data_IF_553227153659
#
_entry.id   IF_553227153659
#
_cell.length_a   1.000
_cell.length_b   1.000
_cell.length_c   1.000
_cell.angle_alpha   90.00
_cell.angle_beta   90.00
_cell.angle_gamma   90.00
#
_symmetry.space_group_name_H-M   'P 1'
#
loop_
_entity.id
_entity.type
_entity.pdbx_description
1 polymer ?
#
# COMPACT_ATOMS: atom_id res chain seq x y z
N UNK A 1 -0.25 58.17 -31.40
CA UNK A 1 0.57 58.95 -29.82
C UNK A 1 0.77 58.08 -28.65
N UNK A 2 1.62 57.66 -28.67
CA UNK A 2 2.35 57.32 -27.30
C UNK A 2 2.97 58.28 -26.41
N UNK A 3 2.11 58.07 -25.31
CA UNK A 3 2.42 58.77 -23.81
C UNK A 3 1.23 58.81 -22.88
N UNK A 4 1.51 58.69 -21.09
CA UNK A 4 1.16 58.50 -20.71
C UNK A 4 0.13 57.97 -19.51
N UNK A 5 0.78 56.24 -19.52
CA UNK A 5 0.47 56.24 -17.55
C UNK A 5 0.80 54.86 -17.48
N UNK A 6 2.79 54.77 -17.76
CA UNK A 6 3.11 53.62 -16.96
C UNK A 6 2.88 53.64 -15.31
N UNK A 7 2.22 52.73 -15.15
CA UNK A 7 2.44 52.99 -13.39
C UNK A 7 2.78 51.72 -12.53
N UNK A 8 4.18 52.47 -12.01
CA UNK A 8 4.90 51.70 -11.29
C UNK A 8 4.67 50.77 -10.47
N UNK A 9 5.14 48.86 -10.08
CA UNK A 9 4.55 48.78 -8.95
C UNK A 9 3.12 47.94 -8.93
N UNK A 10 2.99 47.43 -9.14
CA UNK A 10 1.94 46.15 -9.19
C UNK A 10 2.87 44.99 -8.90
N UNK A 11 3.49 44.82 -7.85
CA UNK A 11 4.46 43.94 -7.61
C UNK A 11 3.54 42.48 -7.56
N UNK A 12 4.72 41.70 -8.32
CA UNK A 12 4.45 39.69 -8.71
C UNK A 12 3.83 40.17 -7.24
N UNK A 13 2.53 39.41 -7.58
CA UNK A 13 1.80 38.98 -6.69
C UNK A 13 3.25 36.98 -6.20
N UNK A 14 3.88 36.91 -5.47
CA UNK A 14 3.98 35.73 -5.16
C UNK A 14 3.40 34.79 -4.95
N UNK A 15 3.10 33.57 -5.41
CA UNK A 15 2.48 32.15 -5.05
C UNK A 15 2.28 32.16 -3.79
N UNK A 16 1.52 32.56 -3.39
CA UNK A 16 1.85 32.21 -1.32
C UNK A 16 0.65 30.69 -0.98
N UNK A 17 1.50 29.48 -1.53
CA UNK A 17 1.40 28.32 -1.37
C UNK A 17 2.21 27.78 -0.66
N UNK A 18 3.12 28.13 0.19
CA UNK A 18 3.79 27.55 1.00
C UNK A 18 3.03 26.84 2.45
N UNK A 19 2.22 27.19 2.64
CA UNK A 19 1.22 27.24 4.43
C UNK A 19 0.61 25.93 4.11
N UNK A 20 1.33 24.99 5.47
CA UNK A 20 1.01 24.11 5.80
C UNK A 20 0.57 22.92 5.63
N UNK A 21 2.15 21.88 4.27
CA UNK A 21 1.91 20.80 4.05
C UNK A 21 2.69 20.46 6.07
N UNK A 22 2.37 20.87 6.77
CA UNK A 22 3.14 19.74 8.11
C UNK A 22 3.03 18.71 7.78
N UNK A 23 4.37 18.11 7.44
CA UNK A 23 4.15 16.60 7.64
C UNK A 23 4.27 16.74 9.46
N UNK A 24 2.85 15.26 9.25
CA UNK A 24 2.33 14.93 10.24
C UNK A 24 3.61 14.27 11.03
N UNK A 25 4.28 15.06 11.92
CA UNK A 25 5.34 14.57 12.47
C UNK A 25 5.19 13.57 13.43
N UNK A 26 5.44 12.53 13.39
CA UNK A 26 5.72 11.42 14.69
C UNK A 26 4.41 11.44 15.75
N UNK A 27 3.91 10.82 15.13
CA UNK A 27 2.32 9.72 15.84
C UNK A 27 3.66 8.68 15.79
N UNK A 28 4.16 8.34 17.01
CA UNK A 28 4.41 7.09 17.79
C UNK A 28 3.30 6.14 17.78
N UNK A 29 3.52 5.63 16.18
CA UNK A 29 2.92 4.65 16.14
C UNK A 29 2.82 3.56 17.23
N UNK A 30 2.47 3.58 18.10
CA UNK A 30 2.48 1.96 19.20
C UNK A 30 2.42 0.77 18.01
N UNK A 31 3.96 0.49 17.85
CA UNK A 31 4.56 -1.05 18.16
C UNK A 31 3.92 -1.46 18.91
N UNK A 32 2.81 -2.33 18.69
CA UNK A 32 1.92 -3.01 19.32
C UNK A 32 2.50 -3.74 20.72
N UNK A 33 2.20 -2.77 21.39
CA UNK A 33 2.82 -2.68 22.76
C UNK A 33 2.63 -4.49 23.46
N UNK A 34 1.69 -5.21 22.81
CA UNK A 34 1.01 -6.36 23.50
C UNK A 34 1.89 -7.63 22.40
N UNK A 35 2.67 -8.32 23.57
CA UNK A 35 3.36 -9.19 22.90
C UNK A 35 2.55 -10.51 22.47
N UNK A 36 1.69 -11.11 23.24
CA UNK A 36 0.40 -11.87 22.53
C UNK A 36 -0.08 -11.26 20.65
N UNK A 37 -0.31 -9.85 20.73
CA UNK A 37 -0.76 -9.80 19.11
C UNK A 37 0.35 -9.66 18.32
N UNK A 38 1.64 -9.65 19.06
CA UNK A 38 2.85 -9.49 18.10
C UNK A 38 2.86 -10.83 17.85
N UNK A 39 3.24 -12.18 18.73
CA UNK A 39 3.18 -13.18 18.44
C UNK A 39 1.55 -13.80 17.41
N UNK A 40 0.52 -13.40 18.04
CA UNK A 40 -0.54 -14.26 16.91
C UNK A 40 -0.37 -13.02 15.64
N UNK A 41 -0.09 -12.08 15.71
CA UNK A 41 0.40 -11.66 13.89
C UNK A 41 1.92 -12.36 13.27
N UNK A 42 2.59 -12.55 14.04
CA UNK A 42 3.81 -14.03 13.70
C UNK A 42 3.17 -14.89 13.35
N UNK A 43 2.47 -15.54 13.95
CA UNK A 43 1.77 -17.03 13.85
C UNK A 43 0.78 -17.12 12.13
N UNK A 44 0.19 -15.89 11.99
CA UNK A 44 -0.61 -16.16 10.70
C UNK A 44 -0.11 -15.63 9.94
N UNK A 45 1.51 -14.85 10.02
CA UNK A 45 1.80 -14.47 8.59
C UNK A 45 3.01 -16.11 8.31
N UNK A 46 3.38 -16.72 9.68
CA UNK A 46 4.09 -17.91 9.08
C UNK A 46 3.32 -18.65 8.41
N UNK A 47 2.11 -19.12 9.24
CA UNK A 47 1.14 -19.70 8.14
C UNK A 47 0.80 -19.78 7.41
N UNK A 48 0.94 -18.30 6.56
CA UNK A 48 0.38 -18.01 5.12
C UNK A 48 1.58 -18.19 4.25
N UNK A 49 2.85 -18.16 4.90
CA UNK A 49 4.13 -18.43 3.91
C UNK A 49 4.72 -19.68 4.43
N UNK A 50 4.02 -20.57 4.99
CA UNK A 50 4.33 -22.08 4.80
C UNK A 50 3.16 -22.74 3.93
N UNK A 51 2.02 -22.38 3.90
CA UNK A 51 0.84 -22.46 2.91
C UNK A 51 1.53 -22.10 1.55
N UNK A 52 1.72 -20.82 1.02
CA UNK A 52 2.59 -20.50 -0.05
C UNK A 52 3.52 -21.45 -0.41
N UNK A 53 4.66 -21.49 0.53
CA UNK A 53 5.84 -22.53 0.26
C UNK A 53 5.24 -24.35 -0.22
N UNK A 54 4.21 -24.52 0.48
CA UNK A 54 3.63 -25.91 0.10
C UNK A 54 2.71 -25.85 -1.22
N UNK A 55 1.82 -24.98 -1.36
CA UNK A 55 1.30 -24.65 -2.65
C UNK A 55 2.48 -24.48 -4.02
N UNK A 56 3.68 -23.66 -3.74
CA UNK A 56 4.50 -23.38 -4.55
C UNK A 56 5.13 -24.84 -5.49
N UNK A 57 5.75 -25.86 -3.79
CA UNK A 57 6.58 -26.85 -4.34
C UNK A 57 5.31 -27.80 -4.49
N UNK A 58 3.87 -27.96 -4.43
CA UNK A 58 2.94 -29.45 -4.72
C UNK A 58 2.28 -29.43 -5.64
N UNK A 59 1.95 -27.73 -6.46
CA UNK A 59 1.45 -27.29 -7.04
C UNK A 59 1.76 -26.85 -8.77
N UNK A 60 1.50 -26.85 -9.77
CA UNK A 60 1.69 -25.96 -11.19
C UNK A 60 0.75 -24.54 -11.07
N UNK A 61 1.57 -24.10 -11.86
CA UNK A 61 0.43 -22.77 -11.76
C UNK A 61 -0.54 -22.99 -12.72
N UNK A 62 -1.59 -22.33 -11.96
CA UNK A 62 -2.91 -22.83 -13.19
C UNK A 62 -3.36 -23.60 -12.38
N UNK A 63 -3.01 -24.89 -12.17
CA UNK A 63 -3.49 -25.80 -11.11
C UNK A 63 -4.56 -25.50 -10.27
N UNK A 64 -6.27 -25.93 -10.63
CA UNK A 64 -6.85 -26.11 -9.50
C UNK A 64 -7.10 -27.59 -8.78
N UNK A 65 -7.11 -27.54 -7.12
CA UNK A 65 -7.57 -28.93 -6.39
C UNK A 65 -9.22 -28.53 -5.83
N UNK A 66 -10.07 -29.31 -5.91
CA UNK A 66 -11.10 -29.22 -5.41
C UNK A 66 -10.96 -30.04 -3.59
N UNK A 67 -11.62 -29.13 -2.89
CA UNK A 67 -11.16 -29.50 -1.52
C UNK A 67 -12.97 -30.00 -1.14
N UNK A 68 -13.56 -28.95 -1.36
CA UNK A 68 -14.88 -29.34 -1.17
C UNK A 68 -15.51 -29.51 -2.42
N UNK A 69 -15.84 -30.56 -3.29
CA UNK A 69 -16.36 -30.58 -5.11
C UNK A 69 -17.26 -29.52 -4.98
N UNK A 70 -17.51 -29.12 -6.08
CA UNK A 70 -18.53 -28.01 -6.35
C UNK A 70 -18.58 -26.63 -5.48
N UNK A 71 -17.67 -26.88 -4.53
CA UNK A 71 -18.32 -25.44 -3.35
C UNK A 71 -16.60 -24.44 -3.65
N UNK A 72 -15.59 -25.31 -3.46
CA UNK A 72 -14.70 -24.90 -2.86
C UNK A 72 -13.21 -25.40 -3.49
N UNK A 73 -11.97 -24.44 -4.10
CA UNK A 73 -11.29 -25.44 -4.96
C UNK A 73 -9.98 -23.75 -4.39
N UNK A 74 -8.85 -25.13 -4.55
CA UNK A 74 -7.63 -23.83 -4.20
C UNK A 74 -7.07 -24.16 -5.66
N UNK A 75 -6.43 -23.38 -5.64
CA UNK A 75 -6.04 -22.64 -7.62
C UNK A 75 -4.70 -21.93 -7.29
N UNK A 76 -3.98 -22.20 -7.99
CA UNK A 76 -2.30 -21.46 -8.24
C UNK A 76 -2.27 -20.43 -8.74
N UNK A 77 -2.48 -19.31 -8.51
CA UNK A 77 -2.35 -18.31 -9.27
C UNK A 77 -1.03 -17.69 -8.86
N UNK A 78 -0.19 -17.22 -9.53
CA UNK A 78 0.86 -15.76 -9.36
C UNK A 78 0.52 -15.02 -9.49
N UNK A 79 0.56 -13.74 -9.04
CA UNK A 79 -0.32 -12.32 -9.26
C UNK A 79 1.04 -11.73 -9.12
N UNK A 80 1.79 -11.49 -10.19
CA UNK A 80 2.78 -10.39 -10.13
C UNK A 80 1.87 -8.53 -10.05
N UNK A 81 1.76 -8.57 -9.08
CA UNK A 81 1.46 -6.54 -9.34
C UNK A 81 0.15 -6.30 -9.41
N UNK A 82 -0.94 -7.59 -8.83
CA UNK A 82 -1.67 -7.80 -8.70
C UNK A 82 -3.22 -6.41 -8.19
N UNK A 83 -2.91 -5.09 -7.88
CA UNK A 83 -3.83 -4.34 -7.35
C UNK A 83 -3.21 -2.48 -7.74
N UNK A 84 -1.81 -2.09 -8.30
CA UNK A 84 -1.42 -1.10 -8.40
C UNK A 84 -0.24 -0.89 -9.45
N UNK A 85 -0.92 -1.84 -10.86
CA UNK A 85 -0.17 -1.73 -11.70
C UNK A 85 1.13 0.10 -11.92
#
# INVERSE_FOLDING_TARGET
MWALLELPGIGRHPRRSSRDLQPLSGGRGGVVSNPAAVLFIAAIVALDQLTKWLVSASMTVGQSIDIVPDFFALTYVRNPGAAFG
#
